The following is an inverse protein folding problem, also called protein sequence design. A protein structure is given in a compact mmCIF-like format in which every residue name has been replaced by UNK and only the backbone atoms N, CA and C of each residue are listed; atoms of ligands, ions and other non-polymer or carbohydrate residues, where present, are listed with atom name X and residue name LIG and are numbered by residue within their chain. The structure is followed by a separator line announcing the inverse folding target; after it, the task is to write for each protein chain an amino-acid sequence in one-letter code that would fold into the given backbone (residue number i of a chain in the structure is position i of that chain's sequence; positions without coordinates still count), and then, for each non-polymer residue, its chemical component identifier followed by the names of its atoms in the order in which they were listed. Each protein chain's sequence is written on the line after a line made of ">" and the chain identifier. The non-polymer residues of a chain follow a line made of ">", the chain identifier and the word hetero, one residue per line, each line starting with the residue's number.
data_IF_461478541383
#
_entry.id   IF_461478541383
#
_cell.length_a   1.000
_cell.length_b   1.000
_cell.length_c   1.000
_cell.angle_alpha   90.00
_cell.angle_beta   90.00
_cell.angle_gamma   90.00
#
_symmetry.space_group_name_H-M   'P 1'
#
loop_
_entity.id
_entity.type
_entity.pdbx_description
1 polymer ?
#
# COMPACT_ATOMS: atom_id res chain seq x y z
N UNK A 1 -4.60 -2.23 15.93
CA UNK A 1 -3.84 -1.36 15.71
C UNK A 1 -3.41 -1.61 13.86
N UNK A 2 -3.08 -0.98 13.23
CA UNK A 2 -2.49 -0.91 11.63
C UNK A 2 -1.50 -1.98 11.54
N UNK A 3 -0.74 -2.05 12.59
CA UNK A 3 0.60 -2.59 12.40
C UNK A 3 0.32 -3.97 12.51
N UNK A 4 0.01 -4.22 14.02
CA UNK A 4 -0.63 -5.39 13.70
C UNK A 4 -1.61 -6.38 12.85
N UNK A 5 -2.30 -5.43 11.85
CA UNK A 5 -2.92 -6.42 10.88
C UNK A 5 -1.53 -6.88 9.93
N UNK A 6 -0.78 -5.72 9.63
CA UNK A 6 -0.06 -6.01 8.57
C UNK A 6 1.15 -7.36 9.23
N UNK A 7 1.42 -7.43 10.44
CA UNK A 7 2.51 -8.51 10.86
C UNK A 7 1.17 -9.56 10.79
N UNK A 8 0.54 -10.17 11.26
CA UNK A 8 -0.66 -10.94 11.01
C UNK A 8 -0.47 -11.54 9.37
N UNK A 9 -0.47 -10.47 8.66
CA UNK A 9 -0.37 -10.62 7.27
C UNK A 9 0.94 -11.22 6.23
N UNK A 10 1.73 -10.42 6.71
CA UNK A 10 3.45 -11.08 6.85
C UNK A 10 3.48 -12.01 7.57
N UNK A 11 3.20 -12.89 8.67
CA UNK A 11 3.78 -13.45 9.23
C UNK A 11 3.05 -15.11 8.29
N UNK A 12 2.25 -14.55 7.18
CA UNK A 12 1.45 -16.03 6.83
C UNK A 12 2.02 -16.32 5.07
N UNK A 13 2.99 -15.36 5.17
CA UNK A 13 3.54 -15.32 3.50
C UNK A 13 5.05 -15.76 3.82
N UNK A 14 5.12 -16.70 2.74
CA UNK A 14 6.59 -17.26 2.71
C UNK A 14 7.66 -15.80 1.72
N UNK A 15 6.95 -15.38 0.94
CA UNK A 15 7.48 -13.90 0.03
C UNK A 15 6.69 -13.18 -0.63
N UNK A 16 6.86 -12.29 -0.69
CA UNK A 16 5.95 -11.19 -1.52
C UNK A 16 6.70 -9.74 -2.40
N UNK A 17 6.26 -10.05 -3.34
CA UNK A 17 6.57 -9.03 -4.17
C UNK A 17 5.61 -7.98 -4.23
N UNK A 18 5.94 -6.68 -4.58
CA UNK A 18 5.01 -5.74 -4.00
C UNK A 18 5.30 -4.14 -4.92
N UNK A 19 4.51 -3.88 -6.42
CA UNK A 19 4.58 -3.20 -6.92
C UNK A 19 3.74 -1.95 -7.09
N UNK A 20 4.16 -0.78 -7.14
CA UNK A 20 3.27 0.22 -7.53
C UNK A 20 3.78 1.36 -8.51
N UNK A 21 3.20 1.81 -8.93
CA UNK A 21 3.27 2.73 -10.42
C UNK A 21 2.39 4.08 -9.89
N UNK A 22 3.19 4.93 -9.63
CA UNK A 22 2.33 6.19 -9.64
C UNK A 22 1.62 6.93 -10.92
N UNK A 23 0.47 7.18 -10.78
CA UNK A 23 -0.41 7.55 -11.73
C UNK A 23 -1.09 8.99 -11.37
N UNK A 24 -0.39 9.38 -10.35
CA UNK A 24 -0.64 11.37 -9.99
C UNK A 24 -0.33 11.58 -9.05
N UNK A 25 0.16 12.85 -9.11
CA UNK A 25 0.85 13.40 -7.61
C UNK A 25 -0.21 14.84 -8.27
N UNK A 26 -1.37 15.53 -6.88
CA UNK A 26 -1.73 16.44 -6.46
C UNK A 26 -1.37 17.38 -5.58
N UNK A 27 -0.77 18.22 -5.13
CA UNK A 27 0.00 18.91 -4.22
C UNK A 27 -1.27 20.10 -4.00
N UNK A 28 -1.38 19.88 -2.71
CA UNK A 28 -2.66 20.92 -2.02
C UNK A 28 -2.06 21.76 -1.08
N UNK A 29 -2.59 23.00 -0.63
CA UNK A 29 -2.01 23.27 0.39
C UNK A 29 -0.74 23.03 1.57
N UNK A 30 -1.54 21.96 2.23
CA UNK A 30 -0.52 21.19 3.38
C UNK A 30 -0.68 20.43 3.12
N UNK A 31 -0.63 19.65 2.08
CA UNK A 31 -0.60 17.80 1.58
C UNK A 31 -0.42 17.84 0.48
N UNK A 32 -0.02 16.33 0.10
CA UNK A 32 -0.06 15.94 -1.42
C UNK A 32 -0.30 14.49 -1.50
N UNK A 33 -1.52 14.88 -2.32
CA UNK A 33 -2.19 13.36 -2.67
C UNK A 33 -1.42 12.50 -4.10
N UNK A 34 -1.31 11.40 -3.84
CA UNK A 34 -0.66 10.66 -4.43
C UNK A 34 -1.57 9.71 -5.28
N UNK A 35 -1.83 9.06 -6.21
CA UNK A 35 -2.62 8.11 -6.60
C UNK A 35 -1.74 7.24 -7.46
N UNK A 36 -2.10 6.00 -7.30
CA UNK A 36 -1.08 5.15 -7.47
C UNK A 36 -1.96 3.72 -8.28
N UNK A 37 -1.17 2.80 -8.85
CA UNK A 37 -1.98 1.43 -9.11
C UNK A 37 -1.04 0.51 -8.41
N UNK A 38 -1.59 -0.59 -7.72
CA UNK A 38 -0.57 -1.31 -7.06
C UNK A 38 -1.02 -2.75 -7.55
N UNK A 39 0.59 -3.79 -7.27
CA UNK A 39 0.32 -5.09 -8.02
C UNK A 39 1.22 -5.53 -6.28
N UNK A 40 0.46 -6.88 -5.58
CA UNK A 40 0.91 -7.24 -4.55
C UNK A 40 0.75 -8.70 -5.01
N UNK A 41 2.04 -9.58 -5.36
CA UNK A 41 2.31 -11.11 -5.43
C UNK A 41 3.10 -12.00 -4.42
N UNK A 42 2.48 -12.90 -3.71
CA UNK A 42 2.83 -12.98 -2.74
C UNK A 42 2.59 -14.57 -2.51
N UNK A 43 3.70 -15.36 -1.95
CA UNK A 43 3.18 -17.22 -1.98
C UNK A 43 2.96 -17.35 -0.59
N UNK A 44 1.82 -17.94 -0.15
CA UNK A 44 1.47 -17.95 0.87
C UNK A 44 1.51 -19.76 1.36
N UNK A 45 2.39 -19.30 2.75
CA UNK A 45 3.20 -20.41 3.27
C UNK A 45 2.64 -21.96 3.46
N UNK A 46 1.33 -21.72 3.84
CA UNK A 46 -0.18 -22.65 3.71
C UNK A 46 0.05 -22.76 2.40
N UNK A 47 0.28 -23.83 2.14
CA UNK A 47 -0.38 -24.57 0.85
C UNK A 47 0.78 -23.90 -0.50
N UNK A 48 1.67 -23.08 -0.23
CA UNK A 48 2.93 -22.68 -1.40
C UNK A 48 2.05 -21.82 -2.81
N UNK A 49 0.80 -21.28 -2.42
CA UNK A 49 -0.20 -20.85 -3.33
C UNK A 49 -0.12 -19.61 -3.75
N UNK A 50 0.60 -19.53 -4.65
CA UNK A 50 0.36 -17.63 -5.71
C UNK A 50 -0.59 -17.11 -5.37
N UNK A 51 -0.70 -16.27 -4.87
CA UNK A 51 -1.79 -15.35 -4.90
C UNK A 51 -1.37 -13.88 -5.21
N UNK A 52 -2.35 -13.09 -5.70
CA UNK A 52 -1.84 -11.68 -6.71
C UNK A 52 -3.21 -11.08 -5.74
N UNK A 53 -2.81 -9.50 -5.91
CA UNK A 53 -3.75 -8.73 -4.87
C UNK A 53 -3.54 -7.57 -5.95
N UNK A 54 -4.52 -6.77 -6.62
CA UNK A 54 -4.23 -6.09 -7.48
C UNK A 54 -5.51 -4.51 -7.25
N UNK A 55 -5.07 -3.57 -7.49
CA UNK A 55 -6.31 -2.29 -7.36
C UNK A 55 -5.15 -1.14 -7.48
N UNK A 56 -6.26 0.30 -6.88
CA UNK A 56 -5.86 1.49 -6.75
C UNK A 56 -5.50 1.94 -5.30
N UNK A 57 -4.43 2.87 -5.00
CA UNK A 57 -3.66 3.31 -3.92
C UNK A 57 -4.08 4.63 -3.95
N UNK A 58 -5.00 5.48 -2.67
CA UNK A 58 -4.62 6.79 -2.60
C UNK A 58 -4.17 7.10 -1.13
N UNK A 59 -2.91 7.88 -1.85
CA UNK A 59 -2.16 8.50 -0.08
C UNK A 59 -2.41 9.68 0.09
N UNK A 60 -2.72 10.65 1.52
CA UNK A 60 -2.77 11.58 1.61
C UNK A 60 -1.74 11.97 2.50
N UNK A 61 -1.02 12.83 2.23
CA UNK A 61 0.95 12.96 2.70
C UNK A 61 0.94 14.66 3.14
N UNK A 62 1.08 14.63 4.56
CA UNK A 62 1.43 16.35 5.57
C UNK A 62 3.15 16.37 5.46
N UNK A 63 3.61 17.30 5.31
CA UNK A 63 4.91 17.72 5.65
C UNK A 63 4.44 18.07 7.81
N UNK A 64 5.22 17.18 8.17
CA UNK A 64 6.14 17.00 9.53
C UNK A 64 7.05 17.07 9.64
N UNK A 65 7.38 18.14 10.45
CA UNK A 65 9.24 18.02 11.09
C UNK A 65 10.10 18.06 10.01
N UNK A 66 10.11 18.40 8.74
CA UNK A 66 10.09 18.64 7.56
C UNK A 66 10.34 17.44 6.36
N UNK A 67 9.62 16.51 7.21
CA UNK A 67 9.42 15.07 6.48
C UNK A 67 8.03 15.02 5.93
N UNK A 68 7.85 14.33 4.74
CA UNK A 68 6.60 14.11 4.35
C UNK A 68 6.16 12.18 5.46
N UNK A 69 4.78 12.68 6.10
CA UNK A 69 4.20 11.69 6.14
C UNK A 69 2.88 11.40 5.58
N UNK A 70 2.48 9.79 6.02
CA UNK A 70 0.62 9.53 5.55
C UNK A 70 0.27 9.69 6.38
N UNK A 71 -0.69 10.79 5.89
CA UNK A 71 -1.85 11.34 6.57
C UNK A 71 -3.28 10.21 6.98
N UNK A 72 -3.26 9.86 5.18
CA UNK A 72 -4.50 8.91 5.43
C UNK A 72 -3.91 7.54 4.06
N UNK A 73 -3.96 6.76 3.97
CA UNK A 73 -4.40 5.46 2.95
C UNK A 73 -5.36 4.76 2.29
N UNK A 74 -6.15 4.64 1.41
CA UNK A 74 -7.31 4.39 0.68
C UNK A 74 -6.27 3.19 -0.17
N UNK A 75 -6.78 2.00 0.03
CA UNK A 75 -6.31 0.78 -0.88
C UNK A 75 -8.18 0.78 -1.51
N UNK A 76 -8.11 0.59 -2.61
CA UNK A 76 -9.20 0.20 -3.50
C UNK A 76 -8.94 -1.12 -4.17
N UNK A 77 -9.11 -2.48 -4.21
CA UNK A 77 -9.12 -3.59 -4.77
C UNK A 77 -10.06 -3.97 -5.37
N UNK A 78 -9.15 -3.90 -6.83
CA UNK A 78 -9.97 -4.61 -7.93
C UNK A 78 -10.81 -5.88 -7.89
N UNK A 79 -12.01 -5.48 -8.60
CA UNK A 79 -13.09 -7.13 -7.92
C UNK A 79 -11.94 -8.36 -9.68
#
# INVERSE_FOLDING_TARGET
>A
TIRKTYENFFAQMESVNYQIVITGIEPRQDQVEVKAQYELEGIVAKGRKMQTWKGQIRWVLVREGGALKILSLDYQPSK
#
